data_IF_209641400869
#
_entry.id   IF_209641400869
#
_cell.length_a   1.000
_cell.length_b   1.000
_cell.length_c   1.000
_cell.angle_alpha   90.00
_cell.angle_beta   90.00
_cell.angle_gamma   90.00
#
_symmetry.space_group_name_H-M   'P 1'
#
loop_
_entity.id
_entity.type
_entity.pdbx_description
1 polymer ?
#
# COMPACT_ATOMS: atom_id res chain seq x y z
N UNK A 1 -14.54 1.42 5.47
CA UNK A 1 -14.18 2.73 4.02
C UNK A 1 -14.89 2.07 3.02
N UNK A 2 -14.98 0.70 2.44
CA UNK A 2 -15.48 0.21 1.68
C UNK A 2 -17.17 0.48 2.00
N UNK A 3 -18.06 0.38 2.69
CA UNK A 3 -18.90 0.60 3.03
C UNK A 3 -19.74 1.80 2.87
N UNK A 4 -18.48 2.85 3.13
CA UNK A 4 -18.50 4.23 3.87
C UNK A 4 -18.48 4.80 1.99
N UNK A 5 -18.59 4.05 1.18
CA UNK A 5 -17.54 5.26 0.09
C UNK A 5 -16.50 5.87 0.31
N UNK A 6 -16.17 5.53 1.40
CA UNK A 6 -14.87 6.05 1.63
C UNK A 6 -13.21 5.25 1.40
N UNK A 7 -12.23 5.83 1.08
CA UNK A 7 -10.94 4.82 0.86
C UNK A 7 -9.61 4.61 1.99
N UNK A 8 -9.71 3.10 2.39
CA UNK A 8 -8.40 2.50 3.09
C UNK A 8 -7.42 2.56 1.92
N UNK A 9 -6.17 2.56 3.00
CA UNK A 9 -4.84 2.60 2.20
C UNK A 9 -4.30 0.96 2.98
N UNK A 10 -3.67 0.35 2.05
CA UNK A 10 -3.12 -0.98 1.91
C UNK A 10 -1.76 -0.94 2.85
N UNK A 11 -1.10 0.09 2.90
CA UNK A 11 0.40 0.43 4.08
C UNK A 11 1.39 -0.21 3.28
N UNK A 12 2.40 -0.39 3.39
CA UNK A 12 3.48 -0.50 3.02
C UNK A 12 3.88 -1.82 2.83
N UNK A 13 3.03 -2.94 3.13
CA UNK A 13 3.24 -4.08 3.77
C UNK A 13 2.74 -5.42 2.47
N UNK A 14 2.49 -4.66 1.18
CA UNK A 14 1.35 -5.49 0.49
C UNK A 14 0.24 -5.68 0.93
N UNK A 15 -0.58 -6.49 -0.13
CA UNK A 15 -1.61 -6.81 0.27
C UNK A 15 -2.23 -8.17 -0.21
N UNK A 16 -2.95 -8.96 0.47
CA UNK A 16 -3.42 -10.49 -0.21
C UNK A 16 -3.98 -10.55 -0.72
N UNK A 17 -4.13 -11.07 -2.19
CA UNK A 17 -4.68 -11.31 -3.24
C UNK A 17 -6.31 -11.72 -2.70
N UNK A 18 -6.06 -12.27 -1.97
CA UNK A 18 -7.53 -12.91 -1.26
C UNK A 18 -9.00 -12.10 -0.96
N UNK A 19 -8.53 -10.49 -1.25
CA UNK A 19 -8.93 -9.64 -0.47
C UNK A 19 -9.49 -8.48 -1.91
N UNK A 20 -9.10 -8.90 -2.83
CA UNK A 20 -9.75 -8.32 -3.98
C UNK A 20 -10.86 -7.99 -4.80
N UNK A 21 -11.60 -9.74 -4.75
CA UNK A 21 -12.56 -9.73 -4.95
C UNK A 21 -13.68 -8.92 -3.43
N UNK A 22 -14.83 -9.22 -4.53
CA UNK A 22 -16.01 -9.14 -3.62
C UNK A 22 -16.61 -10.45 -3.21
N UNK A 23 -17.23 -10.54 -1.25
CA UNK A 23 -17.51 -11.68 -0.86
C UNK A 23 -18.85 -11.72 -1.16
N UNK A 24 -19.08 -12.92 -1.65
CA UNK A 24 -20.22 -13.86 -2.26
C UNK A 24 -20.73 -14.66 -1.20
N UNK A 25 -19.70 -15.68 -0.75
CA UNK A 25 -19.86 -16.40 0.15
C UNK A 25 -20.12 -15.97 2.12
N UNK A 26 -20.77 -14.71 2.13
CA UNK A 26 -21.01 -14.29 3.22
C UNK A 26 -22.55 -14.89 3.67
N UNK A 27 -22.81 -16.04 4.67
CA UNK A 27 -23.73 -16.73 5.36
C UNK A 27 -24.48 -15.42 6.24
N UNK A 28 -25.89 -16.14 6.51
CA UNK A 28 -26.57 -15.06 7.16
C UNK A 28 -26.05 -14.76 8.56
N UNK A 29 -24.96 -15.75 9.63
CA UNK A 29 -23.87 -15.45 10.40
C UNK A 29 -23.17 -14.15 10.10
N UNK A 30 -23.02 -13.76 9.13
CA UNK A 30 -22.02 -12.56 8.76
C UNK A 30 -21.11 -13.26 8.57
N UNK A 31 -20.52 -14.20 8.27
CA UNK A 31 -18.80 -15.21 8.44
C UNK A 31 -18.76 -15.70 6.70
N UNK A 32 -17.86 -15.37 6.26
CA UNK A 32 -16.91 -15.62 5.05
C UNK A 32 -16.26 -16.70 5.04
N UNK A 33 -16.20 -17.76 4.36
CA UNK A 33 -15.31 -18.55 4.53
C UNK A 33 -13.79 -18.62 4.02
N UNK A 34 -13.78 -16.91 2.86
CA UNK A 34 -13.06 -16.98 2.19
C UNK A 34 -12.05 -16.01 3.22
N UNK A 35 -12.62 -15.13 4.56
CA UNK A 35 -12.26 -14.48 5.50
C UNK A 35 -13.49 -14.54 6.79
N UNK A 36 -12.56 -16.07 7.31
CA UNK A 36 -13.05 -16.75 8.48
C UNK A 36 -12.71 -16.09 9.90
N UNK A 37 -11.51 -15.15 9.82
CA UNK A 37 -11.39 -14.41 10.94
C UNK A 37 -12.05 -13.02 11.63
N UNK A 38 -13.07 -12.85 9.70
CA UNK A 38 -13.77 -11.53 9.78
C UNK A 38 -15.06 -11.49 10.62
N UNK A 39 -15.69 -10.78 10.94
CA UNK A 39 -17.50 -10.76 11.78
C UNK A 39 -17.83 -9.92 11.44
N UNK A 40 -19.07 -9.86 11.09
CA UNK A 40 -20.24 -9.14 10.94
C UNK A 40 -19.87 -8.42 9.29
N UNK A 41 -20.06 -9.40 8.47
CA UNK A 41 -19.21 -8.88 7.06
C UNK A 41 -21.34 -9.46 6.35
N UNK A 42 -21.46 -8.67 5.03
CA UNK A 42 -22.20 -9.06 3.99
C UNK A 42 -22.01 -8.94 2.79
N UNK A 43 -22.77 -10.14 2.26
CA UNK A 43 -22.99 -10.11 0.64
C UNK A 43 -22.38 -8.44 0.06
N UNK A 44 -21.49 -8.80 -0.82
CA UNK A 44 -21.10 -7.37 -1.90
C UNK A 44 -19.94 -6.88 -1.34
N UNK A 45 -19.40 -7.21 0.16
CA UNK A 45 -18.31 -7.14 0.87
C UNK A 45 -17.09 -6.80 -0.15
N UNK A 46 -16.13 -6.00 0.35
CA UNK A 46 -15.10 -5.85 -0.22
C UNK A 46 -13.90 -5.80 0.49
N UNK A 47 -12.70 -6.31 1.10
CA UNK A 47 -11.79 -6.19 2.08
C UNK A 47 -10.60 -5.52 1.09
N UNK A 48 -10.72 -5.01 0.08
CA UNK A 48 -9.91 -4.17 -0.56
C UNK A 48 -9.19 -3.14 -0.26
N UNK A 49 -8.14 -2.53 -0.28
CA UNK A 49 -7.77 -1.10 -0.62
C UNK A 49 -7.34 -0.61 -1.10
N UNK A 50 -8.50 0.52 -1.47
CA UNK A 50 -8.73 1.69 -2.39
C UNK A 50 -7.39 1.80 -2.74
N UNK A 51 -6.65 2.38 -1.88
CA UNK A 51 -5.08 3.23 -1.74
C UNK A 51 -3.96 1.73 -2.22
N UNK A 52 -3.61 2.23 -2.14
CA UNK A 52 -1.95 1.42 -2.81
C UNK A 52 -0.69 1.86 -2.31
N UNK A 53 -0.17 1.48 -1.64
CA UNK A 53 0.80 1.94 -1.17
C UNK A 53 2.10 1.31 -1.99
N UNK A 54 2.84 2.43 -2.37
CA UNK A 54 4.63 2.09 -3.20
C UNK A 54 5.71 3.25 -2.27
N UNK A 55 6.59 1.90 -1.53
CA UNK A 55 7.31 2.32 -0.76
C UNK A 55 8.90 2.33 -0.81
N UNK A 56 9.83 2.65 -0.30
CA UNK A 56 10.92 2.30 -0.72
C UNK A 56 11.26 0.38 -0.49
N UNK A 57 11.15 -0.26 0.19
CA UNK A 57 11.32 -1.47 0.53
C UNK A 57 10.47 -2.41 -0.62
N UNK A 58 9.82 -1.48 -1.61
CA UNK A 58 8.51 -2.62 -2.13
C UNK A 58 7.92 -3.81 -2.44
N UNK A 59 8.02 -4.03 -0.89
CA UNK A 59 7.23 -4.96 -0.10
C UNK A 59 5.97 -5.37 -1.25
N UNK A 60 5.68 -6.57 -1.48
CA UNK A 60 4.27 -6.40 -1.85
C UNK A 60 3.73 -5.76 -3.10
N UNK A 61 4.29 -4.58 -3.61
CA UNK A 61 4.56 -4.51 -5.18
C UNK A 61 4.80 -5.20 -6.51
N UNK A 62 3.32 -5.47 -7.10
CA UNK A 62 3.31 -6.53 -8.39
C UNK A 62 2.60 -5.85 -9.02
N UNK A 63 2.28 -6.11 -10.47
CA UNK A 63 1.73 -5.73 -11.31
C UNK A 63 -0.17 -5.88 -11.13
N UNK A 64 0.03 -7.29 -10.45
CA UNK A 64 -1.69 -7.68 -10.49
C UNK A 64 -1.87 -6.83 -8.69
N UNK A 65 -0.80 -6.33 -8.08
CA UNK A 65 -1.49 -5.26 -6.60
C UNK A 65 -2.21 -3.88 -7.32
N UNK A 66 -0.95 -4.00 -7.58
CA UNK A 66 -0.91 -2.09 -8.75
C UNK A 66 -2.23 -2.04 -9.73
N UNK A 67 -2.86 -2.78 -10.22
CA UNK A 67 -4.17 -2.86 -10.88
C UNK A 67 -5.35 -3.02 -10.32
N UNK A 68 -5.18 -3.33 -9.08
CA UNK A 68 -6.34 -4.12 -8.20
C UNK A 68 -6.54 -2.51 -7.14
N UNK A 69 -6.50 -1.25 -7.51
CA UNK A 69 -6.29 0.30 -6.52
C UNK A 69 -7.07 1.05 -7.31
N UNK A 70 -7.86 2.05 -6.42
CA UNK A 70 -7.94 3.15 -7.21
C UNK A 70 -7.46 4.04 -7.40
N UNK A 71 -6.09 4.19 -6.68
CA UNK A 71 -5.25 5.35 -5.81
C UNK A 71 -3.80 4.49 -5.70
N UNK A 72 -3.12 4.97 -6.28
CA UNK A 72 -1.41 4.76 -5.72
C UNK A 72 -0.82 5.62 -4.71
N UNK A 73 -0.67 5.23 -3.98
CA UNK A 73 0.45 6.68 -3.06
C UNK A 73 1.75 6.40 -3.16
N UNK A 74 2.40 7.04 -3.55
CA UNK A 74 3.86 6.86 -3.50
C UNK A 74 4.50 7.43 -1.95
N UNK A 75 5.02 6.82 -1.27
CA UNK A 75 5.56 7.05 0.25
C UNK A 75 6.70 7.41 0.03
N UNK A 76 7.12 9.04 -0.35
CA UNK A 76 8.25 9.51 0.31
C UNK A 76 8.68 9.45 2.12
N UNK A 77 7.95 10.10 2.91
CA UNK A 77 8.52 10.03 4.59
C UNK A 77 6.82 9.67 5.09
N UNK A 78 7.06 9.76 6.25
CA UNK A 78 5.78 9.94 7.64
C UNK A 78 6.29 10.34 8.75
N UNK A 79 5.56 11.07 9.44
CA UNK A 79 5.32 12.30 10.01
C UNK A 79 5.86 11.98 11.44
N UNK A 80 5.85 10.17 12.01
CA UNK A 80 6.63 10.18 13.17
C UNK A 80 8.32 9.37 12.91
N UNK A 81 8.80 9.68 11.31
CA UNK A 81 9.96 9.20 11.26
C UNK A 81 10.48 9.57 9.58
N UNK A 82 10.45 10.77 9.57
CA UNK A 82 10.49 11.63 8.03
C UNK A 82 11.68 10.99 7.48
N UNK A 83 12.72 11.16 8.17
CA UNK A 83 14.13 10.55 7.43
C UNK A 83 14.52 9.28 7.69
N UNK A 84 13.67 7.99 7.37
CA UNK A 84 13.73 6.80 8.07
C UNK A 84 12.93 5.84 6.87
N UNK A 85 13.15 4.45 6.69
CA UNK A 85 12.05 3.74 6.20
C UNK A 85 11.33 2.94 6.89
N UNK A 86 10.01 2.20 6.56
CA UNK A 86 9.52 1.38 7.12
C UNK A 86 10.57 0.36 8.19
N UNK A 87 9.53 0.09 9.23
CA UNK A 87 10.58 -0.94 10.18
C UNK A 87 9.27 -2.19 10.60
N UNK A 88 9.85 -3.26 10.56
CA UNK A 88 8.95 -4.71 11.20
C UNK A 88 10.07 -5.54 11.77
N UNK A 89 9.81 -5.49 13.22
CA UNK A 89 10.51 -6.39 14.36
C UNK A 89 10.33 -8.05 13.44
N UNK A 90 11.56 -8.78 13.43
CA UNK A 90 11.48 -9.59 12.98
C UNK A 90 10.41 -11.08 13.71
N UNK A 91 10.63 -10.95 14.72
CA UNK A 91 9.19 -11.46 15.15
C UNK A 91 8.22 -11.39 14.83
N UNK A 92 7.34 -10.10 14.43
CA UNK A 92 6.35 -9.88 13.81
C UNK A 92 6.44 -10.13 12.36
N UNK A 93 7.15 -10.90 11.73
CA UNK A 93 7.01 -11.31 9.90
C UNK A 93 7.12 -13.11 10.25
N UNK A 94 5.97 -13.16 10.43
CA UNK A 94 5.50 -14.23 10.56
C UNK A 94 5.88 -15.28 9.42
N UNK A 95 5.73 -16.55 9.07
CA UNK A 95 5.24 -16.92 7.45
C UNK A 95 4.43 -16.49 6.44
N UNK A 96 3.06 -16.27 7.17
CA UNK A 96 2.13 -15.08 6.37
C UNK A 96 2.72 -13.64 5.79
N UNK A 97 3.23 -12.96 6.91
CA UNK A 97 3.87 -11.69 6.09
C UNK A 97 5.16 -12.00 5.05
N UNK A 98 5.63 -12.74 5.56
CA UNK A 98 6.82 -13.28 4.85
C UNK A 98 6.65 -13.53 3.20
N UNK A 99 5.56 -14.41 3.25
CA UNK A 99 5.00 -14.81 2.21
C UNK A 99 4.22 -13.83 1.12
N UNK A 100 3.34 -12.60 1.78
CA UNK A 100 2.87 -11.52 1.21
C UNK A 100 4.32 -10.44 0.69
N UNK A 101 4.90 -10.40 1.80
CA UNK A 101 6.29 -9.33 1.24
C UNK A 101 7.45 -9.85 0.63
N UNK A 102 7.48 -11.48 0.29
CA UNK A 102 8.80 -11.72 -0.25
C UNK A 102 10.01 -11.85 0.42
N UNK A 103 9.99 -12.24 1.79
CA UNK A 103 10.84 -12.08 2.42
C UNK A 103 10.78 -13.75 2.87
N UNK A 104 12.42 -13.09 3.95
CA UNK A 104 12.32 -14.46 4.89
C UNK A 104 11.63 -14.27 6.48
N UNK A 105 11.32 -15.67 7.07
CA UNK A 105 10.41 -15.70 7.90
C UNK A 105 11.25 -15.19 9.05
N UNK A 106 10.72 -14.52 10.68
CA UNK A 106 11.71 -14.03 11.36
C UNK A 106 12.93 -13.05 10.89
N UNK A 107 12.74 -12.84 10.22
CA UNK A 107 14.31 -11.65 9.71
C UNK A 107 13.85 -10.23 9.62
N UNK A 108 13.96 -9.36 10.77
CA UNK A 108 14.00 -8.14 10.98
C UNK A 108 13.36 -7.47 9.22
N UNK A 109 12.86 -6.37 8.94
CA UNK A 109 12.69 -5.31 7.61
C UNK A 109 12.92 -4.23 7.98
N UNK A 110 14.29 -3.88 7.45
CA UNK A 110 14.12 -2.51 7.79
C UNK A 110 14.28 -1.82 6.33
N UNK A 111 13.30 -0.92 5.59
CA UNK A 111 13.35 -0.41 4.33
C UNK A 111 14.42 0.35 4.09
N UNK A 112 15.06 0.57 3.42
CA UNK A 112 15.69 1.77 2.73
C UNK A 112 15.00 3.15 3.49
N UNK A 113 16.02 4.07 3.76
CA UNK A 113 15.38 5.55 3.75
C UNK A 113 14.72 6.32 2.32
N UNK A 114 15.53 6.01 1.51
CA UNK A 114 15.48 6.54 0.47
C UNK A 114 14.21 5.59 -0.77
N UNK A 115 13.45 5.78 -1.65
CA UNK A 115 13.05 4.96 -2.75
C UNK A 115 14.95 5.06 -3.72
N UNK A 116 15.06 4.18 -3.89
CA UNK A 116 16.18 4.28 -4.68
C UNK A 116 16.41 4.61 -6.13
N UNK A 117 14.72 4.21 -6.63
CA UNK A 117 14.31 5.05 -7.92
C UNK A 117 13.99 6.11 -7.90
N UNK A 118 14.59 7.30 -6.71
CA UNK A 118 13.95 8.40 -6.61
C UNK A 118 15.10 9.54 -5.88
N UNK A 119 15.85 10.05 -6.91
CA UNK A 119 17.60 10.76 -6.37
C UNK A 119 16.90 12.26 -7.12
N UNK A 120 16.00 12.82 -7.80
CA UNK A 120 15.44 13.94 -8.21
C UNK A 120 13.89 14.29 -8.54
N UNK A 121 13.51 14.96 -8.38
CA UNK A 121 12.01 15.46 -9.05
C UNK A 121 11.51 14.83 -10.11
N UNK A 122 12.58 14.61 -11.23
CA UNK A 122 12.25 13.93 -12.47
C UNK A 122 12.22 12.57 -12.54
N UNK A 123 12.85 11.89 -11.78
CA UNK A 123 12.79 11.06 -10.86
C UNK A 123 11.49 10.50 -10.55
N UNK A 124 11.18 11.17 -9.47
CA UNK A 124 9.87 11.29 -9.11
C UNK A 124 8.63 11.17 -10.11
N UNK A 125 8.91 12.24 -11.17
CA UNK A 125 7.70 12.30 -12.29
C UNK A 125 8.03 11.20 -13.34
N UNK A 126 8.86 10.08 -13.41
CA UNK A 126 9.34 9.12 -13.98
C UNK A 126 8.84 7.51 -13.38
N UNK A 127 8.62 7.74 -11.59
CA UNK A 127 7.53 6.52 -11.39
C UNK A 127 6.44 6.81 -11.45
N UNK A 128 5.53 8.35 -11.67
CA UNK A 128 4.54 8.63 -11.57
C UNK A 128 4.11 7.91 -12.86
N UNK A 129 4.92 8.28 -13.74
CA UNK A 129 4.66 7.94 -15.16
C UNK A 129 4.56 6.40 -15.07
N UNK A 130 5.16 5.71 -14.40
CA UNK A 130 5.28 3.93 -14.23
C UNK A 130 3.88 3.71 -14.24
N UNK A 131 3.87 4.44 -12.98
CA UNK A 131 2.21 3.74 -12.10
C UNK A 131 1.08 4.25 -12.89
N UNK A 132 1.07 5.20 -14.00
CA UNK A 132 0.24 6.00 -14.78
C UNK A 132 -0.48 4.57 -16.02
N UNK A 133 1.28 3.86 -16.39
CA UNK A 133 1.29 3.44 -17.51
C UNK A 133 0.99 1.56 -16.78
N UNK A 134 0.89 1.50 -15.63
CA UNK A 134 0.61 -0.15 -15.25
C UNK A 134 -1.09 0.26 -14.91
N UNK A 135 -1.76 1.15 -14.32
CA UNK A 135 -2.82 1.34 -13.91
C UNK A 135 -3.16 3.10 -14.54
N UNK A 136 -3.62 2.72 -15.74
CA UNK A 136 -4.09 4.19 -16.13
C UNK A 136 -5.66 5.17 -15.52
N UNK A 137 -6.14 3.93 -15.05
CA UNK A 137 -7.52 4.84 -14.36
C UNK A 137 -7.25 5.25 -13.09
N UNK A 138 -5.71 4.41 -12.46
CA UNK A 138 -5.72 5.10 -10.91
C UNK A 138 -4.80 6.27 -10.69
N UNK A 139 -5.25 7.09 -9.50
CA UNK A 139 -4.65 8.34 -8.97
C UNK A 139 -3.06 8.41 -8.70
N UNK A 140 -2.83 8.87 -8.81
CA UNK A 140 -1.31 9.19 -8.34
C UNK A 140 -1.51 9.79 -7.24
N UNK A 141 -0.70 10.00 -5.76
CA UNK A 141 -0.43 10.82 -4.84
C UNK A 141 0.75 10.54 -4.21
N UNK A 142 1.54 12.13 -3.90
CA UNK A 142 2.39 11.63 -3.09
C UNK A 142 2.38 11.99 -1.66
N UNK A 143 2.92 11.18 -0.85
CA UNK A 143 3.01 11.45 1.16
C UNK A 143 3.99 11.80 1.60
N UNK A 144 4.27 13.29 1.80
CA UNK A 144 5.10 13.85 2.42
C UNK A 144 4.65 14.30 4.07
N UNK A 145 5.91 14.88 4.07
CA UNK A 145 5.74 15.08 5.98
C UNK A 145 6.12 16.99 5.93
N UNK A 146 5.17 17.31 7.07
CA UNK A 146 5.20 18.94 6.72
C UNK A 146 6.81 19.20 7.53
N UNK A 147 6.86 20.45 6.91
CA UNK A 147 8.77 21.16 7.45
C UNK A 147 8.72 22.07 6.58
N UNK A 148 9.51 22.74 7.12
CA UNK A 148 9.52 24.23 5.92
C UNK A 148 10.63 23.71 4.64
N UNK A 149 10.11 24.56 3.95
CA UNK A 149 10.33 24.10 2.35
C UNK A 149 9.60 23.03 1.84
N UNK A 150 8.72 22.44 2.49
CA UNK A 150 7.55 21.15 1.76
C UNK A 150 6.92 21.79 0.54
N UNK A 151 6.48 23.62 1.06
CA UNK A 151 6.05 24.35 -0.64
C UNK A 151 6.89 23.82 -1.68
N UNK A 152 7.98 24.32 -1.61
CA UNK A 152 8.77 24.38 -3.25
C UNK A 152 8.77 22.96 -3.76
N UNK A 153 8.83 21.76 -2.58
CA UNK A 153 8.49 20.19 -2.75
C UNK A 153 7.16 20.08 -3.70
N UNK A 154 6.65 20.88 -2.95
CA UNK A 154 4.96 20.70 -4.09
C UNK A 154 4.72 20.75 -4.90
N UNK A 155 6.01 22.16 -5.33
CA UNK A 155 5.41 22.94 -6.59
C UNK A 155 5.80 22.22 -7.69
N UNK A 156 7.16 21.16 -7.45
CA UNK A 156 7.63 20.53 -7.98
C UNK A 156 6.66 19.28 -8.66
N UNK A 157 5.99 18.54 -7.44
CA UNK A 157 5.24 17.49 -7.59
C UNK A 157 4.26 17.60 -8.46
N UNK A 158 3.63 18.74 -8.41
CA UNK A 158 2.46 19.68 -9.01
C UNK A 158 2.09 18.73 -10.17
#
# INVERSE_FOLDING_TARGET
>A
MNRLGGKSNSGEGGEDPVRWEELADVGPDGRSARLPHLRGLRRGDTANSRIKQVASGRFGVTPHFLVNAEQLEIKIAQGAKPGEGGQLPGKKVSPYIAALRRSKPGVPLISPPPHHDIYSIEDLAQLIHDLHAVSPSALVSVKLVAQAGIGTVACGVA
#
